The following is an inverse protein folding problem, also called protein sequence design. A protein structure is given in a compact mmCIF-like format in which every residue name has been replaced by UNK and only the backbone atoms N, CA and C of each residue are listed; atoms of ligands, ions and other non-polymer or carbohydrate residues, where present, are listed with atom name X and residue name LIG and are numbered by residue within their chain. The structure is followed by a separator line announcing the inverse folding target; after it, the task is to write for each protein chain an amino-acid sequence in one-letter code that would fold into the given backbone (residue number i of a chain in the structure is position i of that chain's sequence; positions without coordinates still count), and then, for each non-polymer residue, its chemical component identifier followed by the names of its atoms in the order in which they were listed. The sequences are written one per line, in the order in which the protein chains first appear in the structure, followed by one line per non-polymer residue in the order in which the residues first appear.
data_IF_300428290313
#
_entry.id   IF_300428290313
#
_cell.length_a   1.000
_cell.length_b   1.000
_cell.length_c   1.000
_cell.angle_alpha   90.00
_cell.angle_beta   90.00
_cell.angle_gamma   90.00
#
_symmetry.space_group_name_H-M   'P 1'
#
loop_
_entity.id
_entity.type
_entity.pdbx_description
1 polymer ?
#
# COMPACT_ATOMS: atom_id res chain seq x y z
N UNK A 1 37.35 -13.95 -16.89
CA UNK A 1 37.25 -14.10 -15.49
C UNK A 1 36.01 -13.88 -15.66
N UNK A 2 35.21 -15.11 -14.85
CA UNK A 2 33.89 -14.90 -14.87
C UNK A 2 33.06 -14.54 -13.65
N UNK A 3 31.82 -13.59 -13.98
CA UNK A 3 31.25 -12.98 -12.90
C UNK A 3 30.54 -13.92 -12.72
N UNK A 4 30.36 -14.48 -11.28
CA UNK A 4 29.75 -15.42 -10.66
C UNK A 4 30.57 -15.51 -9.10
N UNK A 5 30.55 -14.97 -8.48
CA UNK A 5 30.52 -14.89 -7.19
C UNK A 5 29.59 -13.70 -6.90
N UNK A 6 28.38 -13.56 -6.19
CA UNK A 6 27.80 -14.50 -5.56
C UNK A 6 26.23 -14.32 -5.55
N UNK A 7 25.84 -14.84 -6.16
CA UNK A 7 24.26 -14.89 -6.11
C UNK A 7 23.77 -15.92 -4.79
N UNK A 8 23.53 -15.40 -3.38
CA UNK A 8 23.33 -15.42 -2.36
C UNK A 8 21.64 -16.30 -2.27
N UNK A 9 21.23 -17.33 -1.75
CA UNK A 9 20.32 -17.55 -1.54
C UNK A 9 19.14 -16.47 -1.36
N UNK A 10 18.40 -15.98 -2.08
CA UNK A 10 16.95 -15.07 -2.43
C UNK A 10 15.70 -16.02 -2.19
N UNK A 11 15.92 -17.30 -2.15
CA UNK A 11 14.62 -18.02 -2.34
C UNK A 11 13.90 -17.77 -1.39
N UNK A 12 14.15 -17.55 -0.17
CA UNK A 12 13.13 -16.92 0.60
C UNK A 12 12.21 -15.79 0.47
N UNK A 13 13.39 -14.41 -0.16
CA UNK A 13 12.80 -13.08 -0.47
C UNK A 13 12.15 -13.38 -1.69
N UNK A 14 12.05 -14.11 -2.27
CA UNK A 14 10.74 -14.35 -3.92
C UNK A 14 9.68 -15.35 -3.12
N UNK A 15 9.87 -16.08 -2.28
CA UNK A 15 8.50 -16.79 -1.60
C UNK A 15 7.85 -15.50 -1.27
N UNK A 16 8.52 -14.90 0.03
CA UNK A 16 7.48 -13.90 0.94
C UNK A 16 6.92 -13.12 -0.23
N UNK A 17 7.62 -12.41 -1.18
CA UNK A 17 7.27 -11.47 -1.94
C UNK A 17 5.73 -12.22 -3.01
N UNK A 18 6.36 -13.31 -3.21
CA UNK A 18 4.95 -14.27 -3.86
C UNK A 18 3.38 -14.34 -2.72
N UNK A 19 3.69 -14.77 -1.80
CA UNK A 19 2.69 -14.66 -1.22
C UNK A 19 2.33 -13.61 -0.54
N UNK A 20 3.02 -12.39 -0.85
CA UNK A 20 2.45 -11.42 -0.50
C UNK A 20 1.44 -10.76 -1.05
N UNK A 21 1.93 -10.83 -2.65
CA UNK A 21 1.21 -10.40 -3.77
C UNK A 21 -0.21 -11.36 -3.75
N UNK A 22 0.04 -12.15 -3.95
CA UNK A 22 -1.18 -13.17 -4.03
C UNK A 22 -2.35 -13.26 -3.02
N UNK A 23 -1.49 -12.39 -1.61
CA UNK A 23 -2.23 -12.32 -0.02
C UNK A 23 -3.15 -10.97 -0.73
N UNK A 24 -2.54 -9.71 -1.51
CA UNK A 24 -3.42 -8.58 -1.87
C UNK A 24 -4.45 -8.93 -2.97
N UNK A 25 -4.06 -10.23 -4.12
CA UNK A 25 -5.31 -9.93 -5.38
C UNK A 25 -6.22 -11.10 -4.79
N UNK A 26 -5.85 -11.46 -3.66
CA UNK A 26 -7.17 -12.34 -2.50
C UNK A 26 -8.18 -11.11 -2.36
N UNK A 27 -7.22 -10.30 -1.96
CA UNK A 27 -8.34 -8.96 -0.82
C UNK A 27 -9.07 -8.60 -2.11
N UNK A 28 -8.48 -8.37 -2.61
CA UNK A 28 -8.87 -7.41 -4.25
C UNK A 28 -10.43 -8.06 -4.79
N UNK A 29 -10.12 -9.28 -5.80
CA UNK A 29 -10.88 -10.24 -5.74
C UNK A 29 -11.84 -10.27 -4.65
N UNK A 30 -11.87 -10.52 -3.58
CA UNK A 30 -13.14 -10.97 -2.79
C UNK A 30 -13.39 -9.38 -2.47
N UNK A 31 -12.94 -7.97 -2.23
CA UNK A 31 -13.94 -6.85 -2.31
C UNK A 31 -14.45 -6.69 -3.79
N UNK A 32 -13.66 -7.27 -4.77
CA UNK A 32 -14.84 -6.87 -6.18
C UNK A 32 -15.90 -7.66 -6.16
N UNK A 33 -16.03 -9.12 -5.75
CA UNK A 33 -17.42 -9.62 -5.52
C UNK A 33 -17.94 -9.56 -4.44
N UNK A 34 -17.50 -8.78 -3.52
CA UNK A 34 -18.63 -8.55 -2.21
C UNK A 34 -19.26 -6.58 -2.64
N UNK A 35 -18.61 -6.16 -3.49
CA UNK A 35 -19.63 -4.81 -3.62
C UNK A 35 -20.18 -4.66 -5.07
N UNK A 36 -19.77 -6.08 -6.00
CA UNK A 36 -21.01 -5.99 -7.22
C UNK A 36 -22.12 -6.36 -6.54
N UNK A 37 -22.97 -7.13 -5.09
CA UNK A 37 -23.83 -7.31 -4.81
C UNK A 37 -24.35 -5.40 -4.49
N UNK A 38 -23.31 -4.53 -4.02
CA UNK A 38 -23.85 -3.16 -3.77
C UNK A 38 -23.99 -2.44 -4.73
N UNK A 39 -23.36 -2.74 -5.54
CA UNK A 39 -23.45 -1.35 -7.18
C UNK A 39 -25.24 -1.16 -7.36
N UNK A 40 -25.37 -2.75 -7.41
CA UNK A 40 -27.11 -3.08 -7.91
C UNK A 40 -27.95 -2.09 -7.01
N UNK A 41 -27.74 -1.13 -5.93
CA UNK A 41 -28.84 -0.54 -5.06
C UNK A 41 -29.07 0.83 -4.93
N UNK A 42 -28.05 1.02 -6.07
CA UNK A 42 -28.74 2.42 -6.75
C UNK A 42 -28.21 3.55 -6.00
N UNK A 43 -27.70 5.00 -6.90
CA UNK A 43 -28.00 6.37 -6.71
C UNK A 43 -26.90 6.82 -5.94
N UNK A 44 -26.09 6.75 -5.97
CA UNK A 44 -24.40 7.59 -5.30
C UNK A 44 -23.74 7.59 -5.85
N UNK A 45 -23.49 7.95 -7.16
CA UNK A 45 -21.94 7.57 -8.47
C UNK A 45 -20.87 7.74 -7.07
N UNK A 46 -21.35 9.11 -6.02
CA UNK A 46 -19.44 9.58 -5.49
C UNK A 46 -19.39 8.47 -4.58
N UNK A 47 -20.34 8.14 -4.12
CA UNK A 47 -20.19 7.42 -2.81
C UNK A 47 -19.58 5.88 -3.13
N UNK A 48 -20.18 5.24 -4.31
CA UNK A 48 -19.91 4.30 -4.82
C UNK A 48 -18.74 4.04 -5.71
N UNK A 49 -18.38 5.40 -6.03
CA UNK A 49 -16.89 5.33 -6.48
C UNK A 49 -15.27 5.67 -5.56
N UNK A 50 -15.84 6.14 -4.52
CA UNK A 50 -14.79 6.81 -3.46
C UNK A 50 -14.76 5.31 -2.11
N UNK A 51 -16.10 5.21 -1.97
CA UNK A 51 -15.75 4.15 -0.86
C UNK A 51 -16.86 2.52 -1.27
N UNK A 52 -16.80 2.42 -2.61
CA UNK A 52 -17.65 1.18 -2.74
C UNK A 52 -18.79 1.08 -2.03
N UNK A 53 -19.62 1.83 -1.77
CA UNK A 53 -21.01 2.31 -1.45
C UNK A 53 -20.73 1.88 0.04
N UNK A 54 -19.56 1.68 0.82
CA UNK A 54 -19.95 0.77 2.18
C UNK A 54 -19.11 2.34 3.33
N UNK A 55 -19.82 1.97 4.32
CA UNK A 55 -18.87 3.67 5.30
C UNK A 55 -17.94 2.40 6.30
N UNK A 56 -16.75 2.69 5.84
CA UNK A 56 -15.68 2.56 6.76
C UNK A 56 -15.46 3.12 8.06
N UNK A 57 -14.77 1.97 9.24
CA UNK A 57 -14.74 2.15 10.52
C UNK A 57 -13.98 2.80 11.10
N UNK A 58 -13.67 4.03 11.70
CA UNK A 58 -12.24 4.57 11.87
C UNK A 58 -11.34 4.19 12.28
N UNK A 59 -10.73 2.16 12.90
CA UNK A 59 -9.41 1.94 12.37
C UNK A 59 -9.22 1.68 11.07
N UNK A 60 -10.20 1.36 10.16
CA UNK A 60 -10.18 0.48 9.17
C UNK A 60 -9.64 2.21 8.05
N UNK A 61 -10.24 3.02 8.22
CA UNK A 61 -9.84 4.16 7.57
C UNK A 61 -8.33 4.87 7.92
N UNK A 62 -8.45 5.00 9.22
CA UNK A 62 -6.95 4.99 10.00
C UNK A 62 -5.75 4.55 9.35
N UNK A 63 -5.72 3.03 9.25
CA UNK A 63 -4.71 2.48 8.54
C UNK A 63 -4.75 2.39 7.27
N UNK A 64 -5.91 2.74 6.15
CA UNK A 64 -5.66 3.64 4.65
C UNK A 64 -5.22 4.66 4.94
N UNK A 65 -5.27 5.38 5.80
CA UNK A 65 -4.89 6.77 5.47
C UNK A 65 -3.54 6.64 6.00
N UNK A 66 -2.99 6.02 6.88
CA UNK A 66 -1.55 5.72 7.27
C UNK A 66 -0.68 5.09 6.42
N UNK A 67 -1.41 4.04 5.64
CA UNK A 67 -0.78 3.42 4.45
C UNK A 67 -0.86 4.33 3.01
N UNK A 68 -1.62 5.29 2.65
CA UNK A 68 -1.53 6.32 2.24
C UNK A 68 -0.07 6.86 2.17
N UNK A 69 0.15 7.77 3.38
CA UNK A 69 1.59 8.35 3.71
C UNK A 69 2.56 7.60 4.13
N UNK A 70 2.26 6.46 4.37
CA UNK A 70 3.76 5.69 4.55
C UNK A 70 3.91 4.91 3.08
N UNK A 71 4.57 5.63 2.22
CA UNK A 71 4.67 4.98 1.24
C UNK A 71 6.18 4.32 0.72
N UNK A 72 6.69 4.50 -0.22
CA UNK A 72 7.75 4.32 -0.82
C UNK A 72 8.86 5.19 -0.15
N UNK A 73 8.59 6.13 -0.89
CA UNK A 73 8.42 7.62 -0.70
C UNK A 73 9.35 7.73 1.10
N UNK A 74 8.30 7.20 2.08
CA UNK A 74 8.78 7.27 3.52
C UNK A 74 9.90 6.31 4.17
N UNK A 75 10.17 4.95 3.12
CA UNK A 75 10.89 4.08 3.95
C UNK A 75 12.16 4.49 3.05
N UNK A 76 12.14 4.89 1.99
CA UNK A 76 13.80 5.21 1.12
C UNK A 76 14.19 6.56 1.32
N UNK A 77 13.31 7.54 0.70
CA UNK A 77 13.76 9.02 0.46
C UNK A 77 13.70 9.68 1.68
N UNK A 78 13.08 9.08 2.51
CA UNK A 78 12.88 10.00 4.11
C UNK A 78 14.28 9.83 4.82
N UNK A 79 14.76 8.44 4.80
CA UNK A 79 16.40 7.88 5.30
C UNK A 79 17.13 8.78 4.52
N UNK A 80 17.13 9.04 3.35
CA UNK A 80 18.14 9.33 2.22
C UNK A 80 18.30 10.44 2.75
N UNK A 81 17.14 11.48 2.41
CA UNK A 81 17.08 13.28 2.78
C UNK A 81 17.62 12.80 4.07
N UNK A 82 17.41 12.13 4.98
CA UNK A 82 17.93 12.57 6.46
C UNK A 82 19.66 12.56 6.78
N UNK A 83 20.27 11.67 5.76
CA UNK A 83 21.74 11.27 6.10
C UNK A 83 22.44 12.82 5.54
N UNK A 84 21.62 13.57 4.63
CA UNK A 84 22.24 14.87 4.28
C UNK A 84 21.47 16.23 5.29
N UNK A 85 20.11 16.22 5.10
CA UNK A 85 19.50 17.27 5.79
C UNK A 85 19.12 17.59 7.17
N UNK A 86 19.17 16.47 8.02
CA UNK A 86 18.82 15.64 9.33
C UNK A 86 17.06 15.91 9.32
N UNK A 87 17.01 16.91 10.43
CA UNK A 87 15.61 16.87 11.04
C UNK A 87 14.60 17.59 9.21
N UNK A 88 15.26 18.30 8.80
CA UNK A 88 14.51 18.79 7.55
C UNK A 88 13.78 17.83 6.62
N UNK A 89 14.27 16.92 6.73
CA UNK A 89 13.87 15.85 6.02
C UNK A 89 12.11 15.45 5.71
N UNK A 90 12.06 15.79 7.53
CA UNK A 90 9.94 15.45 7.60
C UNK A 90 9.49 16.99 7.69
N UNK A 91 9.78 17.86 6.55
CA UNK A 91 8.89 18.86 6.09
C UNK A 91 7.83 18.76 5.71
N UNK A 92 8.00 17.12 5.22
CA UNK A 92 6.27 16.77 3.95
C UNK A 92 5.23 16.50 4.66
N UNK A 93 5.55 15.78 6.20
CA UNK A 93 4.32 15.85 7.27
C UNK A 93 3.58 16.85 7.24
N UNK A 94 3.31 17.78 7.14
CA UNK A 94 2.76 19.11 7.98
C UNK A 94 2.00 19.81 6.19
N UNK A 95 2.54 18.82 5.11
CA UNK A 95 1.88 19.17 3.83
C UNK A 95 0.86 17.52 3.70
N UNK A 96 0.63 16.53 4.62
CA UNK A 96 0.05 15.72 4.26
C UNK A 96 -1.62 16.08 4.65
#
# INVERSE_FOLDING_TARGET
MSVAIMAGDRTGLYVLMGVYNVAIFSIAVYSYLSNTAQVARGNRFVKTHFAAGKDFKAGVLFLTTFSTVFSGYTVVSVPDEASGLGFTSVRWIGAV
#
